data_IF_437545678081
#
_entry.id   IF_437545678081
#
_cell.length_a   1.000
_cell.length_b   1.000
_cell.length_c   1.000
_cell.angle_alpha   90.00
_cell.angle_beta   90.00
_cell.angle_gamma   90.00
#
_symmetry.space_group_name_H-M   'P 1'
#
loop_
_entity.id
_entity.type
_entity.pdbx_description
1 polymer ?
#
# COMPACT_ATOMS: atom_id res chain seq x y z
N UNK A 1 4.25 -24.52 -10.30
CA UNK A 1 3.28 -24.93 -9.72
C UNK A 1 2.05 -26.06 -10.02
N UNK A 2 1.83 -26.47 -8.76
CA UNK A 2 0.76 -27.74 -8.99
C UNK A 2 -0.47 -27.28 -9.81
N UNK A 3 -0.55 -28.23 -10.82
CA UNK A 3 -2.18 -27.78 -11.96
C UNK A 3 -3.53 -27.36 -11.15
N UNK A 4 -3.66 -28.00 -9.66
CA UNK A 4 -4.62 -28.06 -8.86
C UNK A 4 -4.63 -26.28 -8.94
N UNK A 5 -3.56 -25.81 -8.71
CA UNK A 5 -3.92 -24.54 -8.13
C UNK A 5 -3.54 -23.49 -9.28
N UNK A 6 -3.15 -23.58 -10.59
CA UNK A 6 -3.27 -22.94 -11.40
C UNK A 6 -5.05 -23.15 -12.31
N UNK A 7 -5.49 -24.21 -12.03
CA UNK A 7 -7.04 -24.34 -11.87
C UNK A 7 -7.88 -23.35 -10.92
N UNK A 8 -7.27 -23.78 -10.26
CA UNK A 8 -8.71 -22.71 -8.77
C UNK A 8 -7.91 -21.26 -8.87
N UNK A 9 -6.64 -20.88 -9.49
CA UNK A 9 -6.62 -19.60 -9.96
C UNK A 9 -7.21 -19.07 -11.26
N UNK A 10 -7.46 -19.86 -12.16
CA UNK A 10 -8.20 -19.60 -13.08
C UNK A 10 -9.80 -19.62 -13.18
N UNK A 11 -10.76 -20.50 -12.17
CA UNK A 11 -11.85 -20.16 -11.22
C UNK A 11 -11.78 -18.90 -11.08
N UNK A 12 -11.21 -18.78 -10.42
CA UNK A 12 -10.86 -17.22 -9.55
C UNK A 12 -11.14 -16.00 -10.45
N UNK A 13 -9.82 -16.28 -11.41
CA UNK A 13 -9.91 -15.00 -12.39
C UNK A 13 -11.15 -14.61 -13.03
N UNK A 14 -11.75 -16.27 -13.32
CA UNK A 14 -13.11 -16.05 -14.71
C UNK A 14 -14.55 -16.08 -13.96
N UNK A 15 -14.10 -15.98 -12.59
CA UNK A 15 -15.36 -15.95 -12.17
C UNK A 15 -16.52 -14.74 -12.63
N UNK A 16 -15.79 -13.98 -12.18
CA UNK A 16 -16.93 -12.61 -12.28
C UNK A 16 -17.82 -12.72 -14.21
N UNK A 17 -17.25 -13.43 -14.71
CA UNK A 17 -18.25 -13.66 -15.64
C UNK A 17 -19.42 -14.74 -16.25
N UNK A 18 -19.05 -15.26 -15.25
CA UNK A 18 -20.19 -16.41 -14.94
C UNK A 18 -21.33 -15.67 -13.73
N UNK A 19 -21.20 -14.48 -12.95
CA UNK A 19 -22.30 -14.26 -12.03
C UNK A 19 -23.03 -13.19 -13.35
N UNK A 20 -24.53 -13.42 -13.02
CA UNK A 20 -25.60 -12.60 -13.55
C UNK A 20 -25.98 -11.44 -12.61
N UNK A 21 -26.39 -10.48 -13.30
CA UNK A 21 -27.14 -9.27 -12.56
C UNK A 21 -26.59 -8.92 -11.23
N UNK A 22 -24.97 -9.28 -11.31
CA UNK A 22 -24.16 -8.62 -10.47
C UNK A 22 -23.76 -7.30 -10.04
N UNK A 23 -23.08 -7.02 -9.31
CA UNK A 23 -22.11 -5.60 -8.82
C UNK A 23 -21.47 -4.99 -9.98
N UNK A 24 -21.39 -4.17 -11.29
CA UNK A 24 -20.58 -3.55 -11.91
C UNK A 24 -19.36 -3.24 -11.26
N UNK A 25 -18.01 -2.97 -11.70
CA UNK A 25 -16.74 -2.67 -11.95
C UNK A 25 -16.12 -1.24 -11.01
N UNK A 26 -17.38 -0.04 -11.74
CA UNK A 26 -17.23 1.17 -11.32
C UNK A 26 -17.86 1.46 -9.95
N UNK A 27 -19.10 0.89 -9.64
CA UNK A 27 -20.02 0.95 -9.08
C UNK A 27 -18.42 0.61 -6.94
N UNK A 28 -17.80 -0.40 -7.21
CA UNK A 28 -16.95 -1.16 -6.26
C UNK A 28 -15.83 0.02 -6.31
N UNK A 29 -15.27 0.49 -7.47
CA UNK A 29 -14.31 1.38 -7.86
C UNK A 29 -14.62 2.57 -7.15
N UNK A 30 -15.97 3.29 -7.18
CA UNK A 30 -16.59 4.28 -6.63
C UNK A 30 -16.89 3.84 -4.61
N UNK A 31 -17.01 2.89 -4.55
CA UNK A 31 -17.10 2.77 -2.78
C UNK A 31 -15.56 2.63 -2.12
N UNK A 32 -14.62 2.18 -2.87
CA UNK A 32 -13.22 2.20 -1.96
C UNK A 32 -12.58 3.30 -2.43
N UNK A 33 -12.92 4.03 -3.78
CA UNK A 33 -12.16 5.68 -3.29
C UNK A 33 -12.99 6.64 -2.28
N UNK A 34 -14.36 5.97 -2.20
CA UNK A 34 -15.30 7.29 -1.15
C UNK A 34 -14.72 6.55 0.16
N UNK A 35 -14.57 5.10 0.25
CA UNK A 35 -14.08 4.89 1.51
C UNK A 35 -12.50 5.48 1.89
N UNK A 36 -11.68 5.05 0.82
CA UNK A 36 -10.26 6.24 1.53
C UNK A 36 -10.22 7.19 1.52
N UNK A 37 -11.39 8.23 0.99
CA UNK A 37 -11.01 9.77 1.06
C UNK A 37 -11.89 9.85 2.33
N UNK A 38 -12.59 9.05 2.83
CA UNK A 38 -13.21 9.73 4.01
C UNK A 38 -12.98 8.91 5.28
N UNK A 39 -11.70 7.57 5.22
CA UNK A 39 -11.41 7.09 6.58
C UNK A 39 -9.60 7.08 6.69
N UNK A 40 -9.10 7.55 5.21
CA UNK A 40 -7.80 7.29 5.74
C UNK A 40 -7.31 8.95 4.53
N UNK A 41 -8.00 10.06 4.88
CA UNK A 41 -7.54 11.22 3.87
C UNK A 41 -6.75 12.02 4.93
N UNK A 42 -6.29 13.25 4.86
CA UNK A 42 -5.42 13.97 5.06
C UNK A 42 -5.06 14.02 6.50
N UNK A 43 -5.99 14.30 7.67
CA UNK A 43 -5.96 14.14 8.97
C UNK A 43 -6.40 12.86 9.24
N UNK A 44 -5.56 11.83 9.94
CA UNK A 44 -5.81 10.55 10.17
C UNK A 44 -6.25 10.03 11.55
N UNK A 45 -6.56 9.61 11.92
CA UNK A 45 -7.13 8.46 13.82
C UNK A 45 -7.41 7.11 13.45
N UNK A 46 -6.87 6.71 14.81
CA UNK A 46 -6.99 4.87 14.55
C UNK A 46 -8.99 4.73 14.40
N UNK A 47 -9.29 5.40 15.45
CA UNK A 47 -10.91 5.11 14.86
C UNK A 47 -11.01 5.27 13.29
N UNK A 48 -10.69 6.48 12.99
CA UNK A 48 -11.38 6.32 11.52
C UNK A 48 -10.94 5.39 10.69
N UNK A 49 -9.03 5.20 10.57
CA UNK A 49 -8.47 3.75 10.15
C UNK A 49 -8.96 2.58 10.13
N UNK A 50 -9.87 2.00 11.25
CA UNK A 50 -10.03 0.70 11.85
C UNK A 50 -11.61 0.75 11.22
N UNK A 51 -12.19 1.91 11.52
CA UNK A 51 -13.78 1.43 10.49
C UNK A 51 -13.50 1.76 9.21
N UNK A 52 -12.77 2.47 8.94
CA UNK A 52 -12.40 1.75 7.25
C UNK A 52 -11.81 0.87 6.76
N UNK A 53 -10.83 0.28 7.43
CA UNK A 53 -10.12 -1.10 7.29
C UNK A 53 -11.47 -1.69 7.10
N UNK A 54 -12.60 -2.25 8.13
CA UNK A 54 -13.42 -3.31 8.25
C UNK A 54 -14.59 -2.85 7.31
N UNK A 55 -14.47 -1.94 6.79
CA UNK A 55 -15.42 -1.46 5.48
C UNK A 55 -14.75 -2.13 4.40
N UNK A 56 -13.54 -1.91 4.00
CA UNK A 56 -12.75 -2.46 3.04
C UNK A 56 -12.61 -3.86 2.80
N UNK A 57 -13.05 -4.73 4.09
CA UNK A 57 -12.83 -5.87 4.41
C UNK A 57 -13.74 -6.80 4.02
N UNK A 58 -15.32 -5.35 4.29
CA UNK A 58 -16.70 -6.12 4.03
C UNK A 58 -16.93 -6.13 2.27
N UNK A 59 -16.16 -5.46 2.03
CA UNK A 59 -16.15 -5.03 0.15
C UNK A 59 -15.72 -6.52 -0.28
N UNK A 60 -14.46 -6.90 0.16
CA UNK A 60 -13.49 -7.55 -0.02
C UNK A 60 -14.84 -9.25 0.02
N UNK A 61 -15.36 -9.10 1.07
CA UNK A 61 -16.38 -10.25 1.34
C UNK A 61 -17.17 -10.24 0.72
N UNK A 62 -18.03 -9.12 0.64
CA UNK A 62 -19.53 -9.41 -0.31
C UNK A 62 -19.51 -8.34 -1.18
N UNK A 63 -18.50 -7.59 -2.19
CA UNK A 63 -18.84 -7.14 -3.51
C UNK A 63 -18.05 -7.55 -4.26
N UNK A 64 -16.83 -8.47 -3.80
CA UNK A 64 -15.96 -9.13 -4.97
C UNK A 64 -16.39 -10.36 -5.55
N UNK A 65 -17.23 -11.18 -4.70
CA UNK A 65 -17.89 -12.33 -5.37
C UNK A 65 -18.87 -11.65 -5.65
N UNK A 66 -19.64 -10.60 -6.15
CA UNK A 66 -21.13 -10.15 -6.69
C UNK A 66 -20.53 -9.09 -7.90
N UNK A 67 -19.40 -9.54 -8.27
CA UNK A 67 -18.62 -8.63 -9.49
C UNK A 67 -18.96 -8.99 -10.92
N UNK A 68 -19.92 -8.45 -11.59
CA UNK A 68 -20.11 -9.39 -13.22
C UNK A 68 -19.66 -8.52 -14.18
N UNK A 69 -19.47 -9.50 -15.31
CA UNK A 69 -18.54 -8.92 -16.14
C UNK A 69 -18.98 -9.58 -17.43
N UNK A 70 -19.72 -8.68 -18.84
CA UNK A 70 -20.18 -9.54 -19.83
C UNK A 70 -18.84 -9.44 -20.82
N UNK A 71 -17.72 -9.19 -21.06
CA UNK A 71 -16.42 -9.08 -21.49
C UNK A 71 -15.17 -8.97 -20.75
N UNK A 72 -13.90 -9.22 -21.78
CA UNK A 72 -12.97 -9.57 -21.32
C UNK A 72 -12.19 -8.32 -20.49
N UNK A 73 -12.80 -7.02 -21.32
CA UNK A 73 -12.11 -5.74 -20.78
C UNK A 73 -12.67 -5.20 -19.62
N UNK A 74 -14.00 -5.50 -19.22
CA UNK A 74 -14.53 -5.36 -17.87
C UNK A 74 -14.09 -6.64 -16.93
N UNK A 75 -13.47 -7.56 -17.42
CA UNK A 75 -13.28 -7.99 -16.93
C UNK A 75 -11.67 -8.01 -16.21
N UNK A 76 -10.92 -7.32 -16.47
CA UNK A 76 -9.67 -6.58 -16.20
C UNK A 76 -9.59 -5.76 -15.45
N UNK A 77 -10.91 -4.39 -16.12
CA UNK A 77 -11.12 -3.55 -15.15
C UNK A 77 -11.68 -4.60 -13.57
N UNK A 78 -12.92 -5.28 -13.36
CA UNK A 78 -13.09 -5.61 -11.83
C UNK A 78 -12.09 -6.11 -11.46
N UNK A 79 -11.13 -6.72 -12.06
CA UNK A 79 -9.47 -7.26 -11.28
C UNK A 79 -8.53 -6.26 -10.68
N UNK A 80 -8.30 -4.66 -12.03
CA UNK A 80 -7.50 -4.31 -11.30
C UNK A 80 -8.19 -3.51 -9.78
N UNK A 81 -10.15 -3.33 -10.25
CA UNK A 81 -10.48 -2.74 -8.59
C UNK A 81 -10.28 -3.29 -7.23
N UNK A 82 -10.54 -4.76 -7.43
CA UNK A 82 -9.61 -6.25 -6.67
C UNK A 82 -8.70 -5.43 -5.78
N UNK A 83 -7.37 -5.39 -6.87
CA UNK A 83 -6.30 -5.20 -6.31
C UNK A 83 -5.80 -3.83 -5.70
N UNK A 84 -6.73 -2.83 -6.02
CA UNK A 84 -6.75 -1.55 -5.86
C UNK A 84 -7.18 -1.32 -4.47
N UNK A 85 -8.40 -2.29 -4.06
CA UNK A 85 -8.64 -2.49 -2.73
C UNK A 85 -8.14 -3.43 -1.49
N UNK A 86 -7.03 -4.33 -2.50
CA UNK A 86 -6.15 -4.81 -1.44
C UNK A 86 -5.10 -3.48 -1.52
N UNK A 87 -4.47 -3.16 -2.17
CA UNK A 87 -3.64 -2.14 -1.97
C UNK A 87 -4.11 -1.02 -1.38
N UNK A 88 -5.61 -0.33 -1.08
CA UNK A 88 -6.26 0.25 -0.15
C UNK A 88 -5.86 -0.15 1.38
N UNK A 89 -6.19 -1.42 1.71
CA UNK A 89 -6.20 -2.12 2.70
C UNK A 89 -4.81 -2.02 3.74
N UNK A 90 -3.54 -2.29 2.85
CA UNK A 90 -2.37 -2.10 3.21
C UNK A 90 -1.84 -0.62 3.45
N UNK A 91 -2.73 0.11 2.60
CA UNK A 91 -2.12 1.47 2.95
C UNK A 91 -3.18 1.62 4.11
N UNK A 92 -4.01 1.13 4.61
CA UNK A 92 -4.85 1.20 6.39
C UNK A 92 -3.98 0.94 7.03
N UNK A 93 -3.00 -0.64 7.13
CA UNK A 93 -2.64 -0.87 7.73
C UNK A 93 -0.89 -0.38 8.16
N UNK A 94 -0.41 0.31 6.85
CA UNK A 94 0.38 0.92 6.97
C UNK A 94 0.47 2.29 7.92
N UNK A 95 -0.49 3.09 7.91
CA UNK A 95 -1.34 4.16 8.37
C UNK A 95 -1.43 3.92 9.95
N UNK A 96 -2.26 2.79 10.49
CA UNK A 96 -2.24 2.30 11.54
C UNK A 96 -1.11 1.91 12.49
N UNK A 97 -0.27 1.51 11.92
CA UNK A 97 0.97 1.06 12.38
C UNK A 97 2.04 2.03 13.08
N UNK A 98 1.94 3.43 12.15
CA UNK A 98 2.68 4.81 12.13
C UNK A 98 1.76 5.77 13.11
N UNK A 99 2.33 5.40 14.57
CA UNK A 99 2.08 6.22 15.67
C UNK A 99 2.75 7.86 16.08
N UNK A 100 2.99 8.52 14.98
CA UNK A 100 3.82 9.95 14.88
C UNK A 100 2.93 10.50 13.56
N UNK A 101 2.66 11.93 13.44
CA UNK A 101 2.90 13.20 12.43
C UNK A 101 4.11 12.93 12.11
N UNK A 102 4.43 13.16 10.72
CA UNK A 102 5.55 13.72 9.67
C UNK A 102 5.31 14.68 8.93
N UNK A 103 5.90 15.71 9.09
CA UNK A 103 5.83 17.21 7.76
C UNK A 103 6.58 16.61 6.78
N UNK A 104 7.80 16.25 6.85
CA UNK A 104 8.46 16.00 5.59
C UNK A 104 7.40 14.80 4.36
N UNK A 105 6.66 14.00 5.03
CA UNK A 105 5.59 13.06 4.28
C UNK A 105 4.08 13.29 4.29
N UNK A 106 4.28 14.61 5.04
CA UNK A 106 2.56 15.23 4.53
C UNK A 106 1.66 14.13 5.44
N UNK A 107 2.27 13.43 6.90
CA UNK A 107 1.19 13.02 7.24
C UNK A 107 1.09 13.59 8.21
N UNK A 108 -0.79 13.23 8.90
CA UNK A 108 -0.96 13.75 10.14
C UNK A 108 -1.76 12.70 10.82
N UNK A 109 -2.25 12.88 11.78
CA UNK A 109 -2.10 12.39 13.08
C UNK A 109 -2.59 12.76 14.34
N UNK A 110 -4.08 12.74 14.47
CA UNK A 110 -4.69 13.84 15.34
C UNK A 110 -4.88 13.00 16.79
N UNK A 111 -4.63 11.67 16.69
CA UNK A 111 -4.39 10.97 17.68
C UNK A 111 -3.16 11.23 18.17
N UNK A 112 -1.93 11.31 17.44
CA UNK A 112 -0.58 11.04 17.69
C UNK A 112 -0.09 12.26 16.88
N UNK A 113 -0.27 13.72 16.99
CA UNK A 113 0.22 14.87 16.42
C UNK A 113 1.66 15.33 16.46
N UNK A 114 2.33 14.69 17.63
CA UNK A 114 3.89 14.62 17.56
C UNK A 114 4.59 14.05 16.62
N UNK A 115 5.94 14.68 16.22
CA UNK A 115 6.70 13.75 15.25
C UNK A 115 7.64 13.12 16.25
N UNK A 116 7.69 11.43 15.63
CA UNK A 116 8.49 10.89 16.39
C UNK A 116 9.77 10.92 15.11
N UNK A 117 10.95 11.40 15.62
CA UNK A 117 12.29 11.14 14.75
C UNK A 117 12.57 9.56 14.48
N UNK A 118 12.31 8.76 15.53
CA UNK A 118 12.61 7.54 15.56
C UNK A 118 11.69 6.61 14.20
N UNK A 119 10.54 7.18 14.09
CA UNK A 119 9.67 6.36 13.24
C UNK A 119 9.80 7.00 11.96
N UNK A 120 10.76 8.50 11.85
CA UNK A 120 11.02 8.74 10.71
C UNK A 120 12.19 8.11 10.29
N UNK A 121 13.18 7.39 11.32
CA UNK A 121 14.29 6.73 10.38
C UNK A 121 14.15 5.23 10.28
N UNK A 122 13.05 4.53 10.37
CA UNK A 122 12.11 3.22 9.59
C UNK A 122 11.14 3.64 8.11
N UNK A 123 11.65 2.25 7.51
CA UNK A 123 10.41 2.08 6.78
C UNK A 123 9.55 1.03 7.54
N UNK A 124 8.02 1.20 7.37
CA UNK A 124 7.57 0.16 8.00
C UNK A 124 7.32 -0.81 6.40
N UNK A 125 7.35 -2.18 6.75
CA UNK A 125 6.99 -2.94 5.84
C UNK A 125 6.21 -3.60 6.44
N UNK A 126 5.49 -3.76 5.09
CA UNK A 126 3.86 -4.97 5.33
C UNK A 126 3.99 -6.22 4.77
N UNK A 127 3.84 -7.15 5.12
CA UNK A 127 4.21 -8.54 4.18
C UNK A 127 3.07 -9.14 4.71
N UNK A 128 3.12 -10.51 4.08
CA UNK A 128 1.97 -11.75 4.51
C UNK A 128 3.17 -12.62 4.95
N UNK A 129 2.57 -13.27 5.86
CA UNK A 129 2.99 -14.79 6.16
C UNK A 129 1.70 -15.73 7.11
N UNK A 130 1.70 -16.71 6.69
CA UNK A 130 0.74 -17.53 6.80
C UNK A 130 -0.60 -17.51 6.57
N UNK A 131 -0.81 -16.06 5.40
CA UNK A 131 -1.98 -15.64 5.50
C UNK A 131 -2.45 -14.54 6.12
N UNK A 132 -1.67 -14.28 7.05
CA UNK A 132 -1.86 -13.05 7.83
C UNK A 132 -0.97 -11.97 7.73
N UNK A 133 -1.49 -10.69 7.53
CA UNK A 133 -0.56 -9.39 7.73
C UNK A 133 0.51 -8.90 8.50
N UNK A 134 1.54 -9.10 8.33
CA UNK A 134 2.36 -8.82 8.98
C UNK A 134 2.92 -7.40 9.24
N UNK A 135 3.68 -6.94 10.32
CA UNK A 135 4.36 -5.88 9.82
C UNK A 135 6.44 -5.65 10.56
N UNK A 136 7.02 -4.60 10.19
CA UNK A 136 8.33 -5.05 10.40
C UNK A 136 8.69 -3.41 10.12
N UNK A 137 9.48 -2.77 11.05
CA UNK A 137 10.23 -1.45 11.11
C UNK A 137 11.63 -2.22 10.36
N UNK A 138 12.39 -1.36 9.54
CA UNK A 138 13.23 -1.80 9.00
C UNK A 138 14.27 -0.18 9.13
N UNK A 139 14.99 0.10 10.33
CA UNK A 139 16.12 1.31 9.72
C UNK A 139 16.54 2.01 8.26
N UNK A 140 15.99 3.14 8.19
CA UNK A 140 16.83 3.25 6.87
C UNK A 140 18.69 2.80 6.33
N UNK A 141 19.02 2.77 7.53
CA UNK A 141 20.35 2.82 7.15
C UNK A 141 20.68 1.15 7.69
N UNK A 142 19.78 -0.03 6.75
CA UNK A 142 19.51 -0.91 6.83
C UNK A 142 21.00 -1.94 5.73
N UNK A 143 21.02 -1.05 5.27
CA UNK A 143 22.86 -1.77 4.42
C UNK A 143 23.99 -0.67 4.69
N UNK A 144 23.93 -0.25 6.42
CA UNK A 144 25.27 0.12 6.78
C UNK A 144 24.79 2.10 6.79
N UNK A 145 26.15 2.73 6.98
CA UNK A 145 26.00 4.02 6.37
C UNK A 145 26.17 4.58 5.25
N UNK A 146 25.45 4.64 4.85
CA UNK A 146 25.14 5.40 2.87
C UNK A 146 25.80 6.18 2.88
N UNK A 147 26.24 7.14 3.67
CA UNK A 147 27.55 8.21 3.01
C UNK A 147 28.38 7.50 3.36
N UNK A 148 28.99 6.69 3.81
CA UNK A 148 30.19 6.26 4.05
C UNK A 148 30.36 4.64 3.03
N UNK A 149 29.48 4.39 2.34
CA UNK A 149 29.31 3.51 1.76
C UNK A 149 29.38 4.23 0.04
N UNK A 150 29.31 5.38 -0.09
CA UNK A 150 28.84 6.53 -1.29
C UNK A 150 30.28 6.91 -1.40
N UNK A 151 30.73 7.25 -0.51
CA UNK A 151 32.12 7.68 -0.27
C UNK A 151 33.51 6.83 -1.06
N UNK A 152 33.26 5.89 0.07
CA UNK A 152 34.04 4.45 -0.48
C UNK A 152 34.11 4.38 -1.88
N UNK A 153 32.51 4.00 -2.33
CA UNK A 153 32.79 3.44 -4.03
C UNK A 153 32.72 5.02 -5.15
N UNK A 154 32.72 5.86 -4.44
CA UNK A 154 32.97 7.49 -5.48
C UNK A 154 33.94 8.56 -5.44
N UNK A 155 35.34 7.99 -4.96
CA UNK A 155 36.38 8.76 -3.97
C UNK A 155 36.66 9.59 -5.38
N UNK A 156 37.13 8.84 -7.20
CA UNK A 156 37.56 9.73 -7.68
C UNK A 156 36.17 10.55 -8.33
N UNK A 157 35.04 10.72 -8.25
CA UNK A 157 33.71 11.59 -7.85
C UNK A 157 34.19 12.71 -7.26
N UNK A 158 34.58 12.34 -6.00
CA UNK A 158 34.27 13.26 -4.53
C UNK A 158 35.71 14.46 -4.90
N UNK A 159 36.68 13.80 -5.72
CA UNK A 159 37.80 14.70 -5.77
C UNK A 159 37.79 15.47 -7.41
N UNK A 160 37.35 14.99 -7.87
CA UNK A 160 37.23 16.06 -9.27
C UNK A 160 35.95 16.73 -8.82
N UNK A 161 35.05 16.75 -8.34
CA UNK A 161 34.28 17.91 -8.17
C UNK A 161 34.73 18.90 -6.43
N UNK A 162 35.75 18.04 -5.84
CA UNK A 162 36.42 18.95 -4.85
C UNK A 162 37.32 19.99 -5.71
N UNK A 163 38.28 19.50 -6.96
CA UNK A 163 38.93 20.11 -7.69
C UNK A 163 38.29 21.08 -8.71
N UNK A 164 37.14 21.42 -8.91
CA UNK A 164 36.44 22.23 -9.39
C UNK A 164 35.94 23.69 -8.91
N UNK A 165 35.89 23.57 -7.44
CA UNK A 165 35.85 24.48 -6.62
C UNK A 165 37.17 25.40 -5.99
N UNK A 166 38.60 24.49 -6.07
CA UNK A 166 39.88 25.27 -6.01
C UNK A 166 39.99 26.11 -6.98
N UNK A 167 39.43 26.31 -8.18
CA UNK A 167 40.08 26.70 -9.58
C UNK A 167 39.13 27.81 -9.51
N UNK A 168 38.16 28.23 -9.03
CA UNK A 168 37.69 29.39 -8.64
C UNK A 168 37.64 30.82 -7.59
#
# INVERSE_FOLDING_TARGET
PDRTDVDREKERLYAPLFVKDGMDWRELNKAVSKAMQNYCGGVKNDMLLTQGLELLESYEREYVPALSCQNPHELMRAHEVTDILEVCRLIIHSCLLRKSSSVPLCFERSDYPQTDPEEDRCFITIYQEDGEIRSRRIPKRYYGDVKTQYEACNQDYIKEEAGLYEEN
#
